data_IF_038590233782
#
_entry.id   IF_038590233782
#
_cell.length_a   1.000
_cell.length_b   1.000
_cell.length_c   1.000
_cell.angle_alpha   90.00
_cell.angle_beta   90.00
_cell.angle_gamma   90.00
#
_symmetry.space_group_name_H-M   'P 1'
#
loop_
_entity.id
_entity.type
_entity.pdbx_description
1 polymer ?
#
# COMPACT_ATOMS: atom_id res chain seq x y z
N UNK A 1 5.68 -8.17 12.94
CA UNK A 1 5.93 -8.81 11.29
C UNK A 1 5.71 -10.02 11.84
N UNK A 2 4.55 -10.58 12.37
CA UNK A 2 3.96 -11.46 12.50
C UNK A 2 2.39 -11.36 11.70
N UNK A 3 2.18 -10.27 12.13
CA UNK A 3 1.07 -9.52 11.09
C UNK A 3 1.05 -9.22 9.79
N UNK A 4 1.60 -9.03 9.17
CA UNK A 4 2.38 -8.85 7.80
C UNK A 4 2.18 -9.91 7.07
N UNK A 5 3.14 -11.30 7.55
CA UNK A 5 2.60 -12.54 7.34
C UNK A 5 1.13 -12.84 7.40
N UNK A 6 0.36 -12.83 8.11
CA UNK A 6 -0.90 -12.92 8.05
C UNK A 6 -1.83 -12.64 7.48
N UNK A 7 -1.31 -11.43 7.09
CA UNK A 7 -2.25 -10.51 5.69
C UNK A 7 -1.70 -10.87 4.44
N UNK A 8 -0.89 -11.80 4.38
CA UNK A 8 0.02 -12.23 2.96
C UNK A 8 1.01 -11.37 2.07
N UNK A 9 1.46 -10.19 3.30
CA UNK A 9 2.83 -9.86 3.24
C UNK A 9 3.84 -10.86 3.46
N UNK A 10 4.31 -11.36 2.53
CA UNK A 10 5.37 -12.53 2.38
C UNK A 10 6.96 -11.44 2.26
N UNK A 11 7.76 -12.32 3.19
CA UNK A 11 9.45 -11.52 3.19
C UNK A 11 9.63 -11.75 1.66
N UNK A 12 10.39 -11.09 0.80
CA UNK A 12 10.59 -11.04 -0.36
C UNK A 12 11.47 -12.48 -0.54
N UNK A 13 12.35 -12.43 0.71
CA UNK A 13 13.50 -13.66 0.60
C UNK A 13 12.88 -14.99 1.19
N UNK A 14 11.78 -14.83 1.65
CA UNK A 14 11.28 -16.45 1.86
C UNK A 14 10.90 -17.12 0.66
N UNK A 15 11.91 -18.17 0.87
CA UNK A 15 11.23 -19.29 -0.55
C UNK A 15 10.52 -20.07 0.44
N UNK A 16 9.27 -19.28 1.10
CA UNK A 16 8.21 -20.13 1.20
C UNK A 16 7.35 -20.76 0.53
N UNK A 17 7.25 -22.48 0.16
CA UNK A 17 6.67 -23.48 -0.31
C UNK A 17 5.26 -23.29 0.06
N UNK A 18 4.90 -22.18 -0.61
CA UNK A 18 3.35 -21.56 -0.29
C UNK A 18 2.30 -21.00 -1.30
N UNK A 19 1.66 -20.34 -0.75
CA UNK A 19 0.59 -19.53 -1.22
C UNK A 19 1.38 -18.05 -1.60
N UNK A 20 1.90 -17.94 -2.71
CA UNK A 20 2.42 -15.96 -3.31
C UNK A 20 1.09 -15.75 -3.92
N UNK A 21 0.49 -14.64 -2.87
CA UNK A 21 -0.19 -13.41 -3.39
C UNK A 21 0.13 -12.69 -4.07
N UNK A 22 1.28 -12.34 -4.28
CA UNK A 22 1.88 -10.98 -5.20
C UNK A 22 1.94 -12.23 -6.37
N UNK A 23 2.23 -13.34 -6.72
CA UNK A 23 2.31 -13.75 -8.18
C UNK A 23 1.18 -14.02 -8.57
N UNK A 24 0.00 -14.13 -7.43
CA UNK A 24 -1.22 -14.67 -8.33
C UNK A 24 -1.99 -13.47 -8.34
N UNK A 25 -1.75 -11.99 -7.62
CA UNK A 25 -1.65 -10.92 -8.54
C UNK A 25 -1.49 -10.44 -9.94
N UNK A 26 -0.39 -11.04 -9.94
CA UNK A 26 0.71 -10.79 -11.58
C UNK A 26 -0.18 -11.69 -12.37
N UNK A 27 -0.76 -12.78 -12.17
CA UNK A 27 -1.39 -13.89 -12.83
C UNK A 27 -2.88 -12.56 -13.31
N UNK A 28 -3.41 -11.76 -12.47
CA UNK A 28 -4.49 -11.56 -12.69
C UNK A 28 -3.99 -9.96 -13.14
N UNK A 29 -3.19 -9.20 -14.03
CA UNK A 29 -2.39 -8.85 -14.53
C UNK A 29 -2.64 -7.10 -13.69
N UNK A 30 -2.62 -7.27 -12.14
CA UNK A 30 -2.80 -6.53 -11.00
C UNK A 30 -1.47 -5.53 -10.85
N UNK A 31 -0.58 -5.39 -11.60
CA UNK A 31 0.95 -4.95 -11.51
C UNK A 31 0.68 -3.57 -10.87
N UNK A 32 0.03 -2.67 -10.67
CA UNK A 32 -0.12 -1.19 -9.85
C UNK A 32 -0.20 -1.83 -8.24
N UNK A 33 -0.98 -2.89 -7.85
CA UNK A 33 -1.46 -3.11 -6.80
C UNK A 33 -0.58 -3.63 -6.18
N UNK A 34 0.33 -4.42 -6.79
CA UNK A 34 1.82 -5.11 -6.73
C UNK A 34 2.67 -4.09 -6.08
N UNK A 35 2.92 -3.20 -7.13
CA UNK A 35 4.05 -2.44 -6.95
C UNK A 35 3.49 -1.79 -5.86
N UNK A 36 2.98 -1.42 -5.76
CA UNK A 36 1.99 -0.67 -4.38
C UNK A 36 2.49 -1.55 -2.99
N UNK A 37 2.23 -2.65 -3.16
CA UNK A 37 2.38 -3.66 -2.22
C UNK A 37 3.69 -3.50 -1.39
N UNK A 38 5.08 -3.55 -2.74
CA UNK A 38 6.50 -3.47 -3.08
C UNK A 38 6.59 -2.01 -2.44
N UNK A 39 6.23 -0.83 -2.39
CA UNK A 39 6.27 0.49 -2.06
C UNK A 39 6.29 0.42 -0.53
N UNK A 40 4.90 -0.29 -0.19
CA UNK A 40 4.96 -0.13 1.19
C UNK A 40 5.32 -1.04 2.05
N UNK A 41 6.24 -1.90 1.40
CA UNK A 41 7.47 -2.26 1.89
C UNK A 41 9.06 -2.12 2.12
N UNK A 42 9.12 -0.74 1.54
CA UNK A 42 9.99 -0.01 1.11
C UNK A 42 11.06 -0.68 0.04
N UNK A 43 10.82 -1.86 -0.63
CA UNK A 43 11.20 -1.98 -1.84
C UNK A 43 11.03 -1.53 -2.97
N UNK A 44 11.53 -0.51 -3.21
CA UNK A 44 11.48 0.42 -4.84
C UNK A 44 11.85 -0.48 -5.94
N UNK A 45 13.30 -0.94 -5.68
CA UNK A 45 13.31 -1.72 -6.85
C UNK A 45 12.60 -2.67 -7.39
N UNK A 46 12.21 -3.86 -6.58
CA UNK A 46 10.85 -4.65 -6.65
C UNK A 46 9.30 -3.95 -7.55
N UNK A 47 9.21 -2.64 -7.33
CA UNK A 47 8.15 -2.17 -7.30
C UNK A 47 8.26 -1.97 -9.07
N UNK A 48 9.33 -1.49 -9.40
CA UNK A 48 10.15 -1.03 -10.68
C UNK A 48 10.16 -1.96 -11.33
N UNK A 49 10.41 -2.69 -11.03
CA UNK A 49 10.59 -4.37 -11.85
C UNK A 49 8.95 -5.12 -12.48
N UNK A 50 8.38 -4.84 -11.41
CA UNK A 50 6.69 -5.44 -11.75
C UNK A 50 5.93 -4.75 -12.79
N UNK A 51 6.31 -3.27 -12.33
CA UNK A 51 5.89 -2.08 -13.20
C UNK A 51 5.89 -2.19 -15.10
N UNK A 52 7.54 -2.50 -15.07
CA UNK A 52 8.43 -2.95 -16.17
C UNK A 52 8.12 -3.82 -17.01
N UNK A 53 7.89 -5.17 -16.12
CA UNK A 53 7.25 -6.26 -16.68
C UNK A 53 5.71 -6.36 -17.17
N UNK A 54 4.61 -5.22 -16.76
CA UNK A 54 3.40 -5.41 -16.71
C UNK A 54 3.90 -4.19 -18.12
N UNK A 55 4.24 -3.46 -18.40
CA UNK A 55 4.68 -2.44 -19.61
C UNK A 55 4.84 -3.47 -20.74
N UNK A 56 6.07 -4.08 -20.89
CA UNK A 56 6.16 -4.99 -21.47
C UNK A 56 5.57 -6.22 -22.19
N UNK A 57 4.37 -6.35 -20.99
CA UNK A 57 3.30 -7.30 -21.48
C UNK A 57 2.41 -6.94 -22.36
N UNK A 58 1.82 -5.43 -21.55
CA UNK A 58 0.51 -5.20 -22.06
C UNK A 58 0.31 -3.76 -22.66
N UNK A 59 2.28 -3.26 -22.69
CA UNK A 59 2.23 -1.92 -23.77
C UNK A 59 1.18 -0.76 -23.25
N UNK A 60 0.72 -0.69 -22.29
CA UNK A 60 -0.15 0.47 -21.25
C UNK A 60 0.80 1.88 -21.14
N UNK A 61 0.84 2.69 -22.14
CA UNK A 61 1.38 3.95 -21.86
C UNK A 61 1.23 4.43 -20.24
N UNK A 62 0.02 4.08 -19.79
CA UNK A 62 -0.19 5.06 -18.30
C UNK A 62 1.08 3.85 -17.26
N UNK A 63 0.92 2.60 -17.42
CA UNK A 63 2.15 2.20 -16.87
C UNK A 63 3.75 2.84 -16.80
N UNK A 64 3.92 3.45 -18.41
CA UNK A 64 5.25 4.52 -18.67
C UNK A 64 5.38 5.54 -18.07
N UNK A 65 4.01 6.35 -17.48
CA UNK A 65 3.58 7.35 -16.67
C UNK A 65 3.61 7.29 -15.16
N UNK A 66 3.13 6.15 -14.61
CA UNK A 66 3.46 5.35 -13.39
C UNK A 66 4.74 5.53 -13.19
N UNK A 67 5.58 4.96 -13.89
CA UNK A 67 6.95 5.01 -13.67
C UNK A 67 8.08 5.93 -13.47
N UNK A 68 7.37 6.93 -14.15
CA UNK A 68 8.19 8.22 -14.65
C UNK A 68 7.91 8.61 -13.18
N UNK A 69 6.78 8.96 -12.82
CA UNK A 69 5.79 9.52 -11.54
C UNK A 69 6.44 9.05 -10.56
N UNK A 70 6.15 7.99 -10.42
CA UNK A 70 7.22 7.65 -9.17
C UNK A 70 8.28 7.71 -9.18
N UNK A 71 9.38 7.18 -10.20
CA UNK A 71 10.93 7.58 -10.12
C UNK A 71 11.27 9.57 -9.74
N UNK A 72 10.34 10.07 -10.17
CA UNK A 72 10.26 11.29 -9.98
C UNK A 72 10.05 12.31 -8.64
N UNK A 73 9.19 11.53 -8.00
CA UNK A 73 8.36 11.57 -6.95
C UNK A 73 9.45 10.88 -5.66
N UNK A 74 10.64 9.99 -5.99
CA UNK A 74 11.45 9.10 -4.82
C UNK A 74 12.61 10.28 -4.82
N UNK A 75 12.62 10.69 -5.95
CA UNK A 75 13.81 11.33 -6.52
C UNK A 75 13.55 12.90 -5.70
N UNK A 76 12.73 13.16 -5.68
CA UNK A 76 11.97 14.59 -5.55
C UNK A 76 12.01 14.75 -3.19
N UNK A 77 11.74 13.38 -3.21
CA UNK A 77 11.22 13.25 -1.96
C UNK A 77 13.05 12.77 -0.62
N UNK A 78 13.73 12.17 -1.91
CA UNK A 78 15.44 12.21 -1.73
C UNK A 78 16.31 13.36 -1.76
N UNK A 79 15.88 14.31 -2.18
CA UNK A 79 16.63 15.59 -2.38
C UNK A 79 16.06 16.51 -1.22
N UNK A 80 17.28 16.58 -0.54
CA UNK A 80 16.57 17.51 0.69
C UNK A 80 16.72 19.22 0.22
N UNK A 81 16.10 19.40 -1.01
CA UNK A 81 15.85 20.40 -1.00
C UNK A 81 14.66 20.74 -0.80
N UNK A 82 13.97 22.19 -0.52
CA UNK A 82 12.92 23.05 -0.27
C UNK A 82 12.03 22.68 -1.34
N UNK A 83 12.07 22.09 -2.21
CA UNK A 83 11.22 22.05 -3.15
C UNK A 83 9.68 21.81 -3.00
N UNK A 84 9.55 22.41 -2.22
CA UNK A 84 7.85 21.86 -1.67
C UNK A 84 7.01 22.25 -3.31
N UNK A 85 7.44 22.87 -3.70
CA UNK A 85 6.30 23.21 -5.45
C UNK A 85 6.22 21.69 -6.11
N UNK A 86 7.75 21.34 -5.96
CA UNK A 86 7.54 20.02 -6.88
C UNK A 86 6.52 18.95 -6.15
N UNK A 87 7.15 19.00 -4.77
CA UNK A 87 5.67 18.24 -3.95
C UNK A 87 4.41 18.74 -3.97
N UNK A 88 4.15 20.00 -4.02
CA UNK A 88 2.76 20.06 -3.98
C UNK A 88 2.44 19.65 -5.68
N UNK A 89 3.18 20.24 -6.73
CA UNK A 89 2.85 19.33 -8.05
C UNK A 89 2.36 18.31 -7.95
N UNK A 90 3.00 17.26 -7.44
CA UNK A 90 2.97 15.86 -7.08
C UNK A 90 1.95 15.29 -6.78
N UNK A 91 1.75 16.02 -5.84
CA UNK A 91 0.25 15.89 -4.78
C UNK A 91 -0.89 16.31 -5.13
N UNK A 92 -0.76 17.11 -6.03
CA UNK A 92 -1.52 17.62 -7.38
C UNK A 92 -2.30 16.42 -8.34
N UNK A 93 -1.12 15.90 -9.05
CA UNK A 93 -0.95 14.94 -9.57
C UNK A 93 -1.60 13.77 -9.22
N UNK A 94 -0.86 13.17 -7.98
CA UNK A 94 -1.59 11.76 -6.98
C UNK A 94 -3.47 12.12 -7.17
N UNK A 95 -3.90 13.25 -7.15
CA UNK A 95 -5.77 12.95 -7.14
C UNK A 95 -6.04 12.60 -8.49
N UNK A 96 -5.15 12.53 -9.47
CA UNK A 96 -5.67 12.46 -11.16
C UNK A 96 -5.43 10.72 -11.17
N UNK A 97 -5.09 9.71 -10.27
CA UNK A 97 -5.16 9.02 -10.30
C UNK A 97 -6.42 8.15 -9.48
N UNK A 98 -7.25 7.45 -10.62
CA UNK A 98 -9.02 6.88 -10.36
C UNK A 98 -8.19 5.50 -9.56
N UNK A 99 -7.26 4.83 -9.37
CA UNK A 99 -6.75 3.61 -9.07
C UNK A 99 -6.50 3.70 -7.41
N UNK A 100 -7.14 3.21 -6.18
CA UNK A 100 -6.77 3.56 -4.79
C UNK A 100 -5.47 2.85 -4.59
N UNK A 101 -4.54 1.91 -5.08
CA UNK A 101 -3.58 1.55 -4.63
C UNK A 101 -2.75 2.23 -5.19
N UNK A 102 -2.85 2.97 -6.29
CA UNK A 102 -1.77 4.40 -7.17
C UNK A 102 -1.75 5.78 -6.06
N UNK A 103 -2.90 5.90 -5.75
CA UNK A 103 -3.22 7.33 -4.67
C UNK A 103 -2.17 6.64 -3.19
N UNK A 104 -2.89 5.53 -2.87
CA UNK A 104 -2.13 4.90 -1.64
C UNK A 104 -0.52 5.14 -1.39
N UNK A 105 0.14 4.45 -3.19
CA UNK A 105 1.46 4.26 -2.84
C UNK A 105 1.95 6.03 -2.72
N UNK A 106 1.66 6.62 -3.69
CA UNK A 106 1.98 8.06 -3.75
C UNK A 106 1.79 8.57 -2.67
N UNK A 107 0.51 8.61 -1.38
CA UNK A 107 -0.13 9.17 -0.42
C UNK A 107 1.47 8.73 -0.05
N UNK A 108 2.22 7.53 0.40
CA UNK A 108 2.80 6.99 1.15
C UNK A 108 4.57 7.78 1.13
N UNK A 109 4.23 7.41 0.13
CA UNK A 109 6.06 8.07 -0.61
C UNK A 109 6.32 9.99 0.16
N UNK A 110 4.55 10.45 -0.38
CA UNK A 110 4.94 11.64 0.32
C UNK A 110 5.13 12.61 1.95
N UNK A 111 4.05 11.38 2.54
CA UNK A 111 4.15 11.06 3.81
C UNK A 111 5.55 11.16 4.78
N UNK A 112 6.25 10.33 3.98
CA UNK A 112 7.36 9.93 4.68
C UNK A 112 8.63 11.11 5.19
N UNK A 113 8.57 12.46 4.38
CA UNK A 113 9.24 13.66 4.58
C UNK A 113 8.13 14.50 6.12
N UNK A 114 7.53 14.04 6.50
CA UNK A 114 6.59 14.57 7.61
C UNK A 114 6.93 14.19 9.08
N UNK A 115 7.26 15.29 10.05
CA UNK A 115 7.68 15.00 11.27
C UNK A 115 6.47 14.56 12.17
N UNK A 116 5.31 14.15 11.29
CA UNK A 116 4.00 14.08 12.04
C UNK A 116 3.35 12.78 11.24
N UNK A 117 3.88 11.15 10.84
CA UNK A 117 3.21 10.47 10.04
C UNK A 117 2.15 10.26 10.19
N UNK A 118 1.03 10.94 9.72
CA UNK A 118 -0.04 10.84 9.35
C UNK A 118 -0.08 9.81 8.24
N UNK A 119 -0.53 8.64 7.98
CA UNK A 119 -0.39 8.11 7.12
C UNK A 119 -2.22 7.50 6.68
N UNK A 120 -3.06 8.35 7.23
CA UNK A 120 -4.58 8.52 6.64
C UNK A 120 -4.57 8.01 4.89
N UNK A 121 -4.41 9.44 5.08
CA UNK A 121 -3.70 9.42 3.50
C UNK A 121 -4.00 7.68 2.24
N UNK A 122 -3.30 6.87 2.91
CA UNK A 122 -3.18 5.20 3.14
C UNK A 122 -4.18 4.72 3.14
N UNK A 123 -4.45 4.92 4.90
CA UNK A 123 -5.57 3.86 5.05
C UNK A 123 -7.11 4.48 4.79
N UNK A 124 -7.43 5.35 4.47
CA UNK A 124 -8.99 6.07 3.92
C UNK A 124 -8.90 5.69 2.79
N UNK A 125 -7.85 5.15 1.88
CA UNK A 125 -7.99 4.88 0.58
C UNK A 125 -9.02 3.16 0.45
N UNK A 126 -9.45 2.84 -0.55
CA UNK A 126 -10.09 1.70 -0.86
C UNK A 126 -9.15 0.65 -0.90
N UNK A 127 -8.00 0.19 -0.46
CA UNK A 127 -7.65 -1.20 -0.12
C UNK A 127 -8.25 -2.03 0.84
N UNK A 128 -8.07 -3.31 -0.04
CA UNK A 128 -8.10 -5.01 0.71
C UNK A 128 -8.22 -4.28 2.57
N UNK A 129 -8.67 -5.03 2.97
CA UNK A 129 -8.58 -5.34 4.41
C UNK A 129 -7.69 -5.94 4.72
N UNK A 130 -7.08 -6.86 4.51
CA UNK A 130 -5.65 -7.25 4.88
C UNK A 130 -4.58 -6.35 4.39
N UNK A 131 -4.40 -5.45 3.63
CA UNK A 131 -3.44 -4.79 3.30
C UNK A 131 -3.37 -3.79 4.30
N UNK A 132 -4.74 -2.68 4.51
CA UNK A 132 -4.70 -2.02 5.41
C UNK A 132 -4.24 -2.43 6.95
N UNK A 133 -4.38 -3.33 7.52
CA UNK A 133 -4.39 -4.29 9.02
C UNK A 133 -2.91 -4.35 8.47
N UNK A 134 -2.17 -4.70 7.14
CA UNK A 134 -0.42 -5.07 7.61
C UNK A 134 -0.05 -3.46 7.78
N UNK A 135 -0.47 -2.58 6.85
CA UNK A 135 0.03 -1.64 6.70
C UNK A 135 -0.04 -0.83 7.90
N UNK A 136 -1.15 -0.26 8.47
CA UNK A 136 -1.55 0.10 9.55
C UNK A 136 -0.33 -0.93 11.29
N UNK A 137 -0.33 -2.28 11.18
CA UNK A 137 0.53 -2.33 12.20
C UNK A 137 2.13 -2.44 11.59
N UNK A 138 2.75 -1.84 10.90
CA UNK A 138 3.35 -1.69 10.40
C UNK A 138 4.01 -0.03 10.59
N UNK A 139 3.39 0.76 10.84
CA UNK A 139 3.82 2.24 10.54
C UNK A 139 2.73 3.06 11.56
N UNK A 140 1.94 2.49 12.14
CA UNK A 140 1.10 3.23 13.12
C UNK A 140 1.92 2.88 14.66
N UNK A 141 1.90 3.94 15.59
CA UNK A 141 2.13 3.56 16.66
C UNK A 141 1.07 2.51 17.61
N UNK A 142 1.03 1.79 18.75
CA UNK A 142 0.38 1.04 19.73
C UNK A 142 -0.85 1.58 19.49
N UNK A 143 -0.69 3.15 19.83
CA UNK A 143 -2.57 3.79 20.45
C UNK A 143 -3.07 3.87 19.17
N UNK A 144 -2.60 4.45 17.87
CA UNK A 144 -3.44 4.71 16.44
C UNK A 144 -3.53 3.45 16.10
N UNK A 145 -2.76 2.31 16.21
CA UNK A 145 -3.21 1.24 15.57
C UNK A 145 -4.06 0.46 16.42
N UNK A 146 -4.33 0.43 17.38
CA UNK A 146 -5.42 0.10 18.22
C UNK A 146 -6.63 0.93 18.10
N UNK A 147 -7.14 1.93 17.74
CA UNK A 147 -8.03 3.41 17.64
C UNK A 147 -8.49 2.58 16.07
N UNK A 148 -7.50 2.39 15.17
CA UNK A 148 -7.56 1.70 13.38
C UNK A 148 -8.26 0.84 13.05
N UNK A 149 -7.68 -0.54 14.07
CA UNK A 149 -8.26 -1.67 14.15
C UNK A 149 -9.72 -1.95 14.81
N UNK A 150 -10.24 -1.17 15.49
CA UNK A 150 -11.58 -1.05 16.01
C UNK A 150 -12.28 -0.80 15.03
N UNK A 151 -12.16 0.67 14.56
CA UNK A 151 -12.59 1.55 13.14
C UNK A 151 -12.78 0.61 12.11
N UNK A 152 -11.23 -0.41 12.12
CA UNK A 152 -12.25 -1.60 10.26
C UNK A 152 -12.50 -2.68 10.99
N UNK A 153 -12.82 -3.15 12.03
CA UNK A 153 -13.67 -4.14 12.96
C UNK A 153 -14.97 -3.71 12.69
N UNK A 154 -15.19 -2.69 13.21
CA UNK A 154 -16.82 -2.08 13.04
C UNK A 154 -17.28 -1.54 11.58
N UNK A 155 -16.70 -1.14 10.73
CA UNK A 155 -16.80 -1.46 9.24
C UNK A 155 -16.92 -2.70 8.64
N UNK A 156 -16.12 -3.46 9.05
CA UNK A 156 -16.64 -4.98 8.51
C UNK A 156 -17.77 -5.42 9.02
N UNK A 157 -18.02 -5.45 10.27
CA UNK A 157 -19.16 -5.74 11.03
C UNK A 157 -20.27 -5.13 9.94
N UNK A 158 -20.29 -3.65 9.78
CA UNK A 158 -21.64 -3.03 9.57
C UNK A 158 -21.77 -3.56 7.84
N UNK A 159 -20.13 -4.07 6.93
CA UNK A 159 -20.77 -4.44 5.79
C UNK A 159 -20.96 -5.45 5.70
N UNK A 160 -20.57 -6.29 6.11
CA UNK A 160 -20.55 -7.72 6.28
C UNK A 160 -19.59 -8.61 5.37
N UNK A 161 -18.40 -7.76 5.88
CA UNK A 161 -16.78 -8.46 4.99
C UNK A 161 -16.23 -9.74 5.59
N UNK A 162 -16.55 -10.84 5.35
CA UNK A 162 -15.63 -11.75 6.00
C UNK A 162 -14.21 -11.72 6.04
N UNK A 163 -13.33 -11.18 5.50
CA UNK A 163 -11.96 -10.30 6.15
C UNK A 163 -12.53 -9.96 6.90
N UNK A 164 -13.71 -9.39 7.72
CA UNK A 164 -12.91 -8.60 9.13
C UNK A 164 -12.93 -10.03 10.23
N UNK A 165 -13.09 -10.91 9.82
CA UNK A 165 -12.86 -12.38 11.12
C UNK A 165 -11.10 -12.10 11.45
N UNK A 166 -10.43 -11.77 10.17
CA UNK A 166 -9.20 -11.22 10.78
C UNK A 166 -9.22 -10.73 11.99
N UNK A 167 -10.00 -9.42 11.96
CA UNK A 167 -9.78 -8.43 13.09
C UNK A 167 -10.45 -9.32 14.52
N UNK A 168 -11.82 -9.58 13.85
CA UNK A 168 -12.64 -10.20 15.05
C UNK A 168 -12.15 -11.43 15.52
N UNK A 169 -11.41 -12.17 14.97
CA UNK A 169 -11.56 -13.80 15.33
C UNK A 169 -12.66 -14.47 15.38
N UNK A 170 -12.63 -15.53 14.89
CA UNK A 170 -13.88 -16.73 14.70
C UNK A 170 -14.54 -17.00 15.86
N UNK A 171 -14.16 -15.81 17.49
CA UNK A 171 -14.54 -16.31 18.29
C UNK A 171 -15.40 -15.06 18.59
N UNK A 172 -16.63 -15.29 18.81
CA UNK A 172 -17.74 -14.37 19.70
C UNK A 172 -17.24 -14.21 20.98
N UNK A 173 -16.47 -13.00 21.62
CA UNK A 173 -16.73 -12.54 22.79
C UNK A 173 -17.34 -11.16 22.82
N UNK A 174 -18.55 -11.55 23.02
CA UNK A 174 -19.34 -10.31 24.04
C UNK A 174 -18.85 -10.42 25.28
N UNK A 175 -18.04 -9.23 25.39
CA UNK A 175 -17.88 -9.29 26.84
C UNK A 175 -18.52 -7.45 27.16
#
# INVERSE_FOLDING_TARGET
QTVAQLCGWSHIDSKSVGYDRMALLLEQDEYEKVAALYIFQMNVNRALEVLNEGLQRGGKEELATLILALVGSIRATSTNNDDKTLMNEFSSVTKLFHRPYVRAMFGFILTQDGNDLQYECVLDEQLDLNDKVAFAARYLNDQRLYDKLDKLADESREKGDLQGILLTGLFYLSI
#
